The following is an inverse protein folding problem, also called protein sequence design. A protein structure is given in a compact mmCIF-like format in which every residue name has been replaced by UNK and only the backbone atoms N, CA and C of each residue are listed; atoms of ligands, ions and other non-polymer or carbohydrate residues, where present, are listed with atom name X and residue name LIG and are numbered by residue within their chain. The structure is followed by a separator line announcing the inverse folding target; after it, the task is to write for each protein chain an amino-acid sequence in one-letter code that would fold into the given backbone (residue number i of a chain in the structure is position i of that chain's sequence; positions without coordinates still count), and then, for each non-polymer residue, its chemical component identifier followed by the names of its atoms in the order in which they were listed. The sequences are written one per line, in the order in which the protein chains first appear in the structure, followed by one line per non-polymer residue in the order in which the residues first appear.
data_IF_147183229150
#
_entry.id   IF_147183229150
#
_cell.length_a   1.000
_cell.length_b   1.000
_cell.length_c   1.000
_cell.angle_alpha   90.00
_cell.angle_beta   90.00
_cell.angle_gamma   90.00
#
_symmetry.space_group_name_H-M   'P 1'
#
loop_
_entity.id
_entity.type
_entity.pdbx_description
1 polymer ?
#
# COMPACT_ATOMS: atom_id res chain seq x y z
N UNK A 1 2.95 -4.16 -6.19
CA UNK A 1 3.13 -6.01 -6.54
C UNK A 1 2.30 -6.02 -7.45
N UNK A 2 2.46 -7.18 -8.50
CA UNK A 2 1.54 -7.29 -9.57
C UNK A 2 2.02 -9.12 -10.01
N UNK A 3 0.61 -9.38 -11.08
CA UNK A 3 0.66 -10.62 -11.15
C UNK A 3 1.84 -10.63 -12.37
N UNK A 4 2.74 -12.33 -12.50
CA UNK A 4 3.57 -12.37 -13.41
C UNK A 4 2.96 -13.33 -15.13
N UNK A 5 2.19 -13.13 -15.14
CA UNK A 5 1.16 -13.80 -16.07
C UNK A 5 -0.25 -13.39 -16.26
N UNK A 6 -0.67 -13.45 -17.56
CA UNK A 6 -1.80 -13.07 -18.40
C UNK A 6 -3.25 -14.33 -17.30
N UNK A 7 -4.31 -14.30 -18.09
CA UNK A 7 -5.09 -15.11 -18.20
C UNK A 7 -5.13 -16.77 -19.08
N UNK A 8 -4.34 -17.04 -19.89
CA UNK A 8 -3.61 -17.92 -20.90
C UNK A 8 -2.01 -18.15 -19.96
N UNK A 9 -1.81 -17.84 -18.88
CA UNK A 9 -0.37 -18.41 -18.43
C UNK A 9 0.57 -17.54 -18.89
N UNK A 10 0.60 -16.66 -20.08
CA UNK A 10 1.42 -15.95 -20.62
C UNK A 10 2.48 -15.01 -20.14
N UNK A 11 3.75 -14.88 -19.98
CA UNK A 11 4.41 -14.38 -19.10
C UNK A 11 3.89 -12.67 -19.49
N UNK A 12 3.85 -11.82 -18.53
CA UNK A 12 3.54 -10.22 -18.79
C UNK A 12 4.58 -9.38 -19.15
N UNK A 13 4.28 -8.53 -20.15
CA UNK A 13 5.43 -7.42 -20.69
C UNK A 13 5.74 -6.56 -19.18
N UNK A 14 6.51 -5.76 -19.60
CA UNK A 14 6.67 -4.55 -18.23
C UNK A 14 6.01 -4.07 -18.18
N UNK A 15 4.91 -3.62 -19.62
CA UNK A 15 4.06 -2.28 -19.95
C UNK A 15 3.08 -2.78 -19.50
N UNK A 16 2.66 -3.97 -19.38
CA UNK A 16 1.29 -4.45 -18.81
C UNK A 16 1.64 -4.32 -16.98
N UNK A 17 2.74 -5.14 -16.59
CA UNK A 17 2.68 -5.26 -15.67
C UNK A 17 2.89 -4.16 -14.59
N UNK A 18 3.43 -3.02 -15.08
CA UNK A 18 3.51 -1.44 -14.44
C UNK A 18 2.01 -0.94 -14.27
N UNK A 19 0.98 -1.50 -15.06
CA UNK A 19 -0.19 -0.95 -14.89
C UNK A 19 -1.09 -1.61 -13.63
N UNK A 20 -0.88 -3.38 -13.90
CA UNK A 20 -1.35 -4.02 -12.66
C UNK A 20 -0.42 -3.68 -11.24
N UNK A 21 0.47 -2.88 -11.05
CA UNK A 21 1.54 -2.87 -9.62
C UNK A 21 0.51 -1.99 -9.05
N UNK A 22 -0.06 -2.63 -7.84
CA UNK A 22 -0.87 -2.39 -6.91
C UNK A 22 0.40 -1.86 -5.85
N UNK A 23 -0.13 -0.88 -5.44
CA UNK A 23 1.24 -0.36 -3.90
C UNK A 23 0.67 -0.99 -2.26
N UNK A 24 1.87 -1.79 -1.75
CA UNK A 24 1.32 -2.18 -0.31
C UNK A 24 1.61 -1.84 0.44
N UNK A 25 2.62 -0.82 0.71
CA UNK A 25 3.00 0.33 1.74
C UNK A 25 3.95 0.86 1.19
N UNK A 26 4.01 2.21 1.91
CA UNK A 26 4.88 3.30 1.84
C UNK A 26 5.61 3.97 3.45
N UNK A 27 6.12 4.09 3.74
CA UNK A 27 7.04 4.54 4.78
C UNK A 27 8.50 4.91 4.90
N UNK A 28 8.44 5.61 5.96
CA UNK A 28 9.81 5.83 6.17
C UNK A 28 10.84 5.11 7.58
N UNK A 29 12.46 5.23 7.08
CA UNK A 29 13.18 4.17 8.10
C UNK A 29 14.48 4.79 7.78
N UNK A 30 14.65 5.64 9.44
CA UNK A 30 15.88 5.51 9.31
C UNK A 30 17.31 4.53 9.01
N UNK A 31 18.55 4.88 7.89
CA UNK A 31 19.34 3.73 7.56
C UNK A 31 20.60 4.58 8.63
N UNK A 32 21.30 3.41 9.29
CA UNK A 32 22.56 3.24 9.77
C UNK A 32 23.51 2.87 8.63
N UNK A 33 24.42 3.53 8.99
CA UNK A 33 26.22 3.00 7.58
C UNK A 33 26.01 1.51 7.69
N UNK A 34 26.41 0.84 6.83
CA UNK A 34 26.21 -0.39 6.35
C UNK A 34 24.96 -1.46 6.60
N UNK A 35 24.98 -2.29 6.76
CA UNK A 35 24.12 -3.28 6.45
C UNK A 35 22.89 -3.07 7.78
N UNK A 36 21.95 -2.73 7.24
CA UNK A 36 20.13 -3.05 7.81
C UNK A 36 19.29 -4.19 7.44
N UNK A 37 18.73 -4.96 8.30
CA UNK A 37 17.86 -5.18 8.32
C UNK A 37 16.25 -4.40 8.79
N UNK A 38 15.82 -3.97 7.47
CA UNK A 38 14.31 -3.69 7.92
C UNK A 38 12.80 -4.51 8.31
N UNK A 39 12.12 -4.59 9.43
CA UNK A 39 10.88 -5.32 9.52
C UNK A 39 9.85 -4.45 9.79
N UNK A 40 8.77 -5.04 8.66
CA UNK A 40 7.57 -3.84 8.97
C UNK A 40 6.67 -5.10 8.42
N UNK A 41 5.59 -4.54 9.49
CA UNK A 41 4.59 -5.69 9.56
C UNK A 41 3.29 -5.42 8.64
N UNK A 42 2.25 -5.97 8.30
CA UNK A 42 1.01 -5.97 7.32
C UNK A 42 0.79 -4.69 7.56
N UNK A 43 -0.15 -5.16 8.81
CA UNK A 43 -0.65 -3.82 9.89
C UNK A 43 -0.63 -2.98 9.85
N UNK A 44 0.96 -2.22 9.83
CA UNK A 44 1.48 -0.98 9.88
C UNK A 44 1.37 -0.47 8.28
N UNK A 45 0.57 -1.25 7.37
CA UNK A 45 0.68 -1.08 5.89
C UNK A 45 -0.14 0.74 6.04
N UNK A 46 0.83 1.15 5.06
CA UNK A 46 0.10 2.97 4.92
C UNK A 46 -0.97 2.94 3.66
N UNK A 47 -1.56 1.85 3.31
CA UNK A 47 -2.99 1.83 2.06
C UNK A 47 -3.76 1.22 2.94
N UNK A 48 -3.88 0.94 4.12
CA UNK A 48 -4.84 -0.04 4.84
C UNK A 48 -5.25 0.89 6.27
N UNK A 49 -7.16 0.37 6.61
CA UNK A 49 -6.96 0.06 7.90
C UNK A 49 -7.66 -0.94 8.24
N UNK A 50 -7.41 -1.10 9.84
CA UNK A 50 -7.90 -1.76 10.52
C UNK A 50 -9.94 -1.88 10.50
N UNK A 51 -9.55 -3.26 10.39
CA UNK A 51 -11.66 -3.67 10.11
C UNK A 51 -12.10 -2.90 11.34
N UNK A 52 -11.97 -2.73 12.11
CA UNK A 52 -12.62 -1.47 13.74
C UNK A 52 -13.30 -0.32 12.69
N UNK A 53 -12.18 0.41 11.86
CA UNK A 53 -12.41 1.73 11.30
C UNK A 53 -13.52 1.69 10.09
N UNK A 54 -13.34 0.02 9.27
CA UNK A 54 -14.28 0.04 8.01
C UNK A 54 -15.78 -0.10 8.84
N UNK A 55 -15.43 -1.04 9.72
CA UNK A 55 -17.11 -1.54 10.21
C UNK A 55 -17.69 -0.70 11.56
N UNK A 56 -16.99 0.47 12.11
CA UNK A 56 -17.25 1.08 12.87
C UNK A 56 -19.18 1.42 13.03
N UNK A 57 -19.45 1.70 14.17
CA UNK A 57 -20.92 2.11 14.53
C UNK A 57 -21.19 3.53 14.16
N UNK A 58 -21.82 4.05 12.88
CA UNK A 58 -22.31 5.42 12.26
C UNK A 58 -22.74 5.77 13.45
N UNK A 59 -23.54 5.84 14.61
CA UNK A 59 -24.16 6.00 15.57
C UNK A 59 -23.25 6.81 16.41
N UNK A 60 -21.83 6.62 16.63
CA UNK A 60 -20.98 6.97 17.21
C UNK A 60 -20.21 8.30 16.29
N UNK A 61 -20.95 8.80 15.20
CA UNK A 61 -20.39 9.65 14.13
C UNK A 61 -21.11 11.10 15.19
N UNK A 62 -20.20 11.77 15.59
CA UNK A 62 -20.09 13.22 16.26
C UNK A 62 -20.07 14.18 15.42
N UNK A 63 -21.09 15.09 15.18
CA UNK A 63 -21.26 16.30 14.73
C UNK A 63 -22.38 16.24 13.58
N UNK A 64 -22.91 17.06 13.14
CA UNK A 64 -23.69 17.30 11.67
C UNK A 64 -22.63 17.53 10.96
N UNK A 65 -23.16 17.21 9.57
CA UNK A 65 -22.69 17.79 7.96
C UNK A 65 -21.95 19.03 7.77
N UNK A 66 -20.84 19.08 7.68
CA UNK A 66 -19.73 20.24 7.52
C UNK A 66 -18.78 21.09 8.57
N UNK A 67 -19.06 20.17 10.23
CA UNK A 67 -18.69 20.38 11.49
C UNK A 67 -17.15 19.65 10.92
N UNK A 68 -16.17 20.23 11.55
CA UNK A 68 -14.73 20.01 12.20
C UNK A 68 -15.11 18.00 12.51
N UNK A 69 -15.63 17.91 13.60
CA UNK A 69 -15.75 16.54 14.03
C UNK A 69 -16.40 15.32 13.29
N UNK A 70 -17.64 16.23 12.34
CA UNK A 70 -17.89 15.31 11.47
C UNK A 70 -17.01 14.86 10.68
N UNK A 71 -16.00 15.98 10.10
CA UNK A 71 -15.33 15.98 8.93
C UNK A 71 -14.17 14.96 9.35
N UNK A 72 -13.39 14.74 10.63
CA UNK A 72 -12.34 14.23 11.15
C UNK A 72 -12.50 12.45 11.71
N UNK A 73 -14.42 12.39 12.01
CA UNK A 73 -15.02 11.28 12.06
C UNK A 73 -14.73 10.37 10.37
N UNK A 74 -15.61 11.23 9.73
CA UNK A 74 -15.68 10.62 8.01
C UNK A 74 -14.05 10.43 7.45
N UNK A 75 -12.91 10.97 7.50
CA UNK A 75 -11.69 11.48 7.32
C UNK A 75 -11.18 9.83 7.82
N UNK A 76 -11.24 9.89 9.59
CA UNK A 76 -10.68 7.97 9.78
C UNK A 76 -11.52 7.15 9.29
N UNK A 77 -12.41 7.22 8.63
CA UNK A 77 -13.37 5.77 7.68
C UNK A 77 -12.61 6.02 6.29
N UNK A 78 -11.99 7.00 5.93
CA UNK A 78 -10.96 7.08 4.41
C UNK A 78 -9.65 5.71 4.69
N UNK A 79 -9.59 4.82 3.55
CA UNK A 79 -8.71 3.94 3.75
C UNK A 79 -8.55 2.56 3.06
N UNK A 80 -8.14 1.97 2.72
CA UNK A 80 -7.81 0.40 2.16
C UNK A 80 -8.73 -0.60 3.14
N UNK A 81 -9.75 -1.35 3.27
CA UNK A 81 -9.70 -2.17 4.25
C UNK A 81 -9.01 -3.12 4.30
N UNK A 82 -8.30 -3.50 5.34
CA UNK A 82 -6.90 -4.09 5.94
C UNK A 82 -7.11 -5.72 5.22
N UNK A 83 -8.17 -6.37 5.59
CA UNK A 83 -8.57 -7.67 4.69
C UNK A 83 -8.87 -7.76 3.62
N UNK A 84 -8.07 -7.10 2.64
CA UNK A 84 -8.28 -6.86 1.21
C UNK A 84 -6.69 -6.04 0.66
N UNK A 85 -5.67 -6.05 2.12
CA UNK A 85 -4.85 -5.85 1.38
C UNK A 85 -3.94 -6.24 -0.29
N UNK A 86 -4.09 -7.28 -0.29
CA UNK A 86 -3.88 -8.37 -1.24
C UNK A 86 -4.77 -9.05 -2.27
N UNK A 87 -4.65 -9.25 -3.91
CA UNK A 87 -5.72 -10.02 -3.80
C UNK A 87 -5.83 -11.42 -3.71
N UNK A 88 -6.84 -11.67 -3.97
CA UNK A 88 -7.47 -13.27 -3.97
C UNK A 88 -6.60 -14.55 -3.95
N UNK A 89 -6.24 -14.40 -5.21
CA UNK A 89 -5.30 -15.85 -5.59
C UNK A 89 -6.44 -16.58 -6.10
N UNK A 90 -5.31 -17.79 -5.87
CA UNK A 90 -6.27 -19.17 -6.63
C UNK A 90 -5.84 -20.20 -5.39
N UNK A 91 -6.55 -21.52 -5.76
CA UNK A 91 -5.84 -22.67 -4.33
C UNK A 91 -4.67 -23.43 -4.94
N UNK A 92 -4.57 -23.11 -6.56
CA UNK A 92 -3.32 -23.62 -6.80
C UNK A 92 -2.46 -22.87 -6.34
N UNK A 93 -2.30 -22.01 -6.09
CA UNK A 93 -1.34 -20.37 -6.35
C UNK A 93 -1.34 -19.81 -7.22
N UNK A 94 -1.51 -18.13 -7.04
CA UNK A 94 -1.63 -17.08 -8.21
C UNK A 94 -0.41 -16.50 -8.18
N UNK A 95 0.35 -16.91 -9.49
CA UNK A 95 1.93 -15.81 -9.20
C UNK A 95 2.14 -14.23 -9.02
N UNK A 96 2.68 -13.86 -8.52
CA UNK A 96 2.88 -12.93 -8.24
C UNK A 96 4.20 -12.09 -8.34
N UNK A 97 5.03 -10.97 -8.13
CA UNK A 97 5.79 -10.17 -7.92
C UNK A 97 5.69 -9.08 -6.78
N UNK A 98 6.61 -9.64 -5.68
CA UNK A 98 6.34 -8.39 -4.74
C UNK A 98 7.58 -7.10 -5.14
N UNK A 99 7.51 -6.28 -5.24
CA UNK A 99 8.59 -5.43 -5.55
C UNK A 99 9.00 -4.25 -4.35
N UNK A 100 10.34 -3.87 -3.77
CA UNK A 100 10.44 -3.44 -3.30
C UNK A 100 11.60 -2.09 -3.61
N UNK A 101 11.55 -0.49 -3.24
CA UNK A 101 12.47 0.16 -3.74
C UNK A 101 12.48 1.44 -2.63
N UNK A 102 13.87 1.73 -2.24
CA UNK A 102 14.39 2.31 -1.20
C UNK A 102 14.90 3.76 -2.00
N UNK A 103 13.96 5.14 -1.68
CA UNK A 103 14.26 6.41 -2.03
C UNK A 103 14.90 7.50 -1.31
N UNK A 104 15.06 7.90 -1.53
CA UNK A 104 15.72 9.40 -0.62
C UNK A 104 15.12 9.85 0.29
N UNK A 105 14.60 9.99 1.33
CA UNK A 105 14.05 10.93 1.87
C UNK A 105 14.10 12.19 1.88
N UNK A 106 15.56 12.99 1.63
CA UNK A 106 15.44 14.09 0.96
C UNK A 106 14.75 14.71 -0.13
N UNK A 107 15.32 13.54 -0.95
CA UNK A 107 14.14 14.42 -2.34
C UNK A 107 12.34 14.49 -2.13
N UNK A 108 11.96 13.05 -1.45
CA UNK A 108 10.87 12.78 -1.31
C UNK A 108 10.18 13.71 -0.15
N UNK A 109 10.63 14.15 1.04
CA UNK A 109 9.82 14.59 2.09
C UNK A 109 9.37 16.28 1.58
N UNK A 110 8.00 15.91 1.67
CA UNK A 110 7.58 17.60 2.45
C UNK A 110 7.46 17.86 3.69
N UNK A 111 8.30 19.48 4.25
CA UNK A 111 8.26 19.88 4.90
C UNK A 111 7.01 20.54 5.51
N UNK A 112 6.40 19.47 6.33
CA UNK A 112 5.08 20.28 7.08
C UNK A 112 4.97 19.41 8.40
N UNK A 113 4.23 20.13 9.38
CA UNK A 113 4.21 19.33 10.61
C UNK A 113 2.70 17.89 10.39
N UNK A 114 2.99 16.84 10.63
CA UNK A 114 1.70 15.83 10.50
C UNK A 114 1.06 15.83 11.77
N UNK A 115 0.61 16.60 12.43
CA UNK A 115 -0.07 17.12 13.75
C UNK A 115 -1.37 16.55 13.36
N UNK A 116 -2.43 15.58 13.67
CA UNK A 116 -3.59 15.25 13.59
C UNK A 116 -3.73 13.48 13.90
N UNK A 117 -5.29 12.98 13.66
CA UNK A 117 -5.46 11.67 14.28
C UNK A 117 -5.57 11.21 12.44
N UNK A 118 -5.79 9.37 12.11
CA UNK A 118 -5.85 8.88 11.43
C UNK A 118 -5.18 8.84 10.22
N UNK A 119 -4.25 9.08 10.24
CA UNK A 119 -2.59 9.33 9.43
C UNK A 119 -1.99 8.14 8.55
N UNK A 120 -2.43 6.80 9.33
CA UNK A 120 -2.02 5.47 8.52
C UNK A 120 -2.39 5.18 7.57
N UNK A 121 -3.59 5.19 6.32
CA UNK A 121 -3.48 5.32 5.28
C UNK A 121 -3.70 6.33 4.35
N UNK A 122 -1.94 7.10 4.88
CA UNK A 122 -1.79 8.09 3.80
C UNK A 122 -1.40 7.64 2.48
N UNK A 123 -1.48 6.47 1.89
CA UNK A 123 -1.02 6.72 0.04
C UNK A 123 -2.37 6.68 -0.33
N UNK A 124 -3.45 6.30 0.10
CA UNK A 124 -4.69 6.37 -1.13
C UNK A 124 -5.94 7.43 -0.57
N UNK A 125 -5.75 8.16 0.79
CA UNK A 125 -6.20 9.03 1.73
C UNK A 125 -5.66 10.45 2.08
N UNK A 126 -4.57 10.94 1.56
CA UNK A 126 -3.39 11.88 1.91
C UNK A 126 -3.60 11.83 3.95
N UNK A 127 -3.32 13.22 4.19
CA UNK A 127 -3.19 13.68 5.25
C UNK A 127 -4.07 14.81 5.62
N UNK A 128 -5.08 14.65 6.65
CA UNK A 128 -6.20 15.88 6.18
C UNK A 128 -5.47 17.23 6.70
N UNK A 129 -6.34 17.69 5.73
CA UNK A 129 -5.61 19.75 6.13
C UNK A 129 -4.55 19.76 5.77
N UNK A 130 -3.34 18.52 5.20
CA UNK A 130 -2.10 18.83 5.07
C UNK A 130 -1.89 18.21 3.40
N UNK A 131 -0.72 18.62 2.79
CA UNK A 131 -0.23 17.93 1.65
C UNK A 131 0.08 16.63 1.93
N UNK A 132 -0.21 15.92 0.39
CA UNK A 132 0.27 14.70 0.27
C UNK A 132 2.13 14.16 0.90
N UNK A 133 2.15 13.58 1.79
CA UNK A 133 3.39 13.46 2.65
C UNK A 133 5.04 13.10 1.78
N UNK A 134 4.47 12.95 0.60
CA UNK A 134 5.61 12.16 -0.89
C UNK A 134 5.63 13.37 -2.11
N UNK A 135 6.71 14.16 -2.46
CA UNK A 135 6.80 14.72 -3.50
C UNK A 135 6.90 14.10 -4.76
N UNK A 136 6.80 12.32 -4.39
CA UNK A 136 6.88 11.68 -5.97
C UNK A 136 5.46 11.73 -6.42
N UNK A 137 5.07 11.44 -7.77
CA UNK A 137 3.98 11.18 -8.53
C UNK A 137 3.82 10.05 -7.76
N UNK A 138 2.19 9.98 -7.41
CA UNK A 138 1.31 9.01 -7.14
C UNK A 138 1.61 7.56 -7.81
N UNK A 139 2.18 6.67 -7.56
CA UNK A 139 2.45 5.17 -8.51
C UNK A 139 4.37 5.42 -8.72
N UNK A 140 4.38 6.06 -8.64
CA UNK A 140 6.29 6.25 -8.80
C UNK A 140 6.84 4.96 -8.02
N UNK A 141 7.78 4.26 -8.97
CA UNK A 141 8.43 4.67 -9.72
C UNK A 141 7.47 3.87 -11.57
N UNK A 142 6.31 3.59 -11.19
CA UNK A 142 5.29 2.90 -11.95
C UNK A 142 4.99 4.01 -12.76
N UNK A 143 4.08 4.93 -12.75
CA UNK A 143 3.52 5.87 -13.16
C UNK A 143 4.26 6.58 -15.04
N UNK A 144 5.08 6.13 -15.36
CA UNK A 144 5.90 6.27 -16.56
C UNK A 144 6.12 4.75 -16.87
N UNK A 145 6.11 5.13 -18.53
CA UNK A 145 6.66 4.19 -19.49
C UNK A 145 8.25 3.61 -19.17
N UNK A 146 9.13 2.83 -19.33
CA UNK A 146 10.22 2.34 -19.51
C UNK A 146 10.59 2.12 -21.02
N UNK A 147 11.80 2.09 -21.27
CA UNK A 147 11.74 1.55 -22.68
C UNK A 147 12.97 -0.10 -22.07
N UNK A 148 12.09 -0.93 -21.67
CA UNK A 148 12.49 -2.55 -21.17
C UNK A 148 11.75 -3.08 -21.31
N UNK A 149 11.92 -4.38 -21.64
CA UNK A 149 10.67 -5.28 -21.88
C UNK A 149 10.05 -6.07 -20.98
N UNK A 150 11.25 -6.30 -19.65
CA UNK A 150 10.22 -7.06 -18.48
C UNK A 150 10.82 -6.37 -17.11
N UNK A 151 10.51 -6.69 -16.01
CA UNK A 151 10.63 -5.82 -14.81
C UNK A 151 12.31 -5.88 -14.62
N UNK A 152 12.64 -7.38 -14.69
CA UNK A 152 14.13 -7.17 -14.26
C UNK A 152 15.12 -6.55 -15.20
N UNK A 153 14.66 -5.61 -15.82
CA UNK A 153 15.52 -4.62 -16.90
C UNK A 153 15.16 -3.26 -16.59
N UNK A 154 14.13 -3.49 -15.51
CA UNK A 154 14.10 -1.98 -14.87
C UNK A 154 14.44 -1.64 -13.96
N UNK A 155 15.28 -2.50 -12.90
CA UNK A 155 15.79 -2.77 -11.45
C UNK A 155 16.89 -2.11 -11.71
N UNK A 156 17.22 -1.27 -10.19
CA UNK A 156 18.39 -0.60 -10.12
C UNK A 156 18.88 -1.18 -8.66
N UNK A 157 19.92 -0.61 -8.31
CA UNK A 157 21.04 -1.24 -7.23
C UNK A 157 20.11 -1.34 -5.78
N UNK A 158 18.77 -0.07 -5.58
CA UNK A 158 18.08 0.11 -4.63
C UNK A 158 16.41 -0.27 -4.98
N UNK A 159 16.42 -1.21 -5.66
CA UNK A 159 15.59 -1.76 -6.27
C UNK A 159 15.66 -3.43 -5.71
N UNK A 160 14.70 -3.92 -5.34
CA UNK A 160 14.41 -5.46 -5.64
C UNK A 160 13.36 -6.63 -5.67
N UNK A 161 13.28 -7.65 -6.32
CA UNK A 161 12.31 -8.46 -6.74
C UNK A 161 11.95 -9.44 -5.68
N UNK A 162 10.66 -10.12 -5.50
CA UNK A 162 10.38 -11.24 -5.10
C UNK A 162 9.60 -12.08 -5.65
N UNK A 163 9.44 -13.05 -6.25
CA UNK A 163 8.58 -14.33 -6.71
C UNK A 163 7.67 -14.80 -5.65
N UNK A 164 6.58 -14.81 -5.55
CA UNK A 164 5.68 -14.74 -4.55
C UNK A 164 4.27 -15.81 -4.80
N UNK A 165 3.49 -16.55 -4.71
CA UNK A 165 1.97 -16.99 -4.81
C UNK A 165 1.01 -16.94 -3.45
N UNK A 166 -0.06 -16.58 -3.89
CA UNK A 166 -1.27 -16.10 -3.51
C UNK A 166 -1.96 -17.33 -3.35
N UNK A 167 -2.06 -17.76 -1.98
CA UNK A 167 -2.52 -19.04 -2.45
C UNK A 167 -4.31 -18.98 -1.46
N UNK A 168 -5.15 -18.80 -2.29
CA UNK A 168 -6.70 -18.77 -1.41
C UNK A 168 -6.79 -20.50 -0.96
N UNK A 169 -7.38 -20.01 0.20
CA UNK A 169 -7.96 -21.38 1.09
C UNK A 169 -9.76 -21.21 1.08
N UNK A 170 -10.45 -21.65 0.29
CA UNK A 170 -11.54 -21.70 0.46
C UNK A 170 -12.44 -22.29 1.49
N UNK A 171 -12.53 -21.09 2.96
CA UNK A 171 -12.82 -21.90 3.92
C UNK A 171 -13.02 -20.36 4.71
N UNK A 172 -14.48 -20.68 5.52
CA UNK A 172 -15.18 -19.66 6.19
C UNK A 172 -14.01 -19.65 7.35
N UNK A 173 -13.69 -18.61 7.85
CA UNK A 173 -13.47 -18.54 9.51
C UNK A 173 -14.02 -17.43 10.46
N UNK A 174 -14.72 -17.58 11.42
CA UNK A 174 -15.44 -17.07 12.09
C UNK A 174 -13.64 -15.98 12.82
N UNK A 175 -14.15 -14.69 12.94
CA UNK A 175 -12.87 -13.68 13.31
C UNK A 175 -13.09 -13.73 14.62
N UNK A 176 -11.84 -14.23 15.35
CA UNK A 176 -12.02 -14.00 16.53
C UNK A 176 -11.36 -12.64 17.14
N UNK A 177 -12.25 -12.45 17.86
CA UNK A 177 -11.79 -10.92 18.31
C UNK A 177 -10.39 -11.01 19.56
N UNK A 178 -9.20 -10.62 19.31
CA UNK A 178 -8.21 -10.97 19.60
C UNK A 178 -8.34 -9.92 21.23
N UNK A 179 -8.79 -10.00 22.58
CA UNK A 179 -8.68 -9.16 22.97
C UNK A 179 -7.76 -7.98 23.22
#
# INVERSE_FOLDING_TARGET
MAPTVDENGAPLSFEDQRRLMIELDKFTQPLNAGTNTIRRRSVDSSVTIPYERTFRNQSNRQGTAGTAQAAQFDFCGCGWPHHMLIPKGTPEGYPVVVFAMVTNWDDDKIEQDLVGTCNDAAAYCGIRDRRYPDKRPMGFPFDRPAPVGILEDFLKPNMAIKQCNIRFTDATRLRTQQG
#
